data_IF_473461142836
#
_entry.id   IF_473461142836
#
_cell.length_a   1.000
_cell.length_b   1.000
_cell.length_c   1.000
_cell.angle_alpha   90.00
_cell.angle_beta   90.00
_cell.angle_gamma   90.00
#
_symmetry.space_group_name_H-M   'P 1'
#
loop_
_entity.id
_entity.type
_entity.pdbx_description
1 polymer ?
#
# COMPACT_ATOMS: atom_id res chain seq x y z
N UNK A 1 -10.29 28.74 47.70
CA UNK A 1 -8.72 28.51 47.93
C UNK A 1 -8.44 27.14 46.53
N UNK A 2 -7.79 27.63 45.43
CA UNK A 2 -7.97 27.09 44.30
C UNK A 2 -6.35 26.43 44.07
N UNK A 3 -6.23 25.47 43.69
CA UNK A 3 -4.91 24.55 43.53
C UNK A 3 -5.15 24.69 41.90
N UNK A 4 -3.90 25.10 41.14
CA UNK A 4 -3.87 25.18 39.97
C UNK A 4 -3.68 23.71 39.48
N UNK A 5 -4.35 23.39 38.63
CA UNK A 5 -4.31 21.92 37.57
C UNK A 5 -3.25 21.84 36.76
N UNK A 6 -1.88 21.72 37.50
CA UNK A 6 -0.55 21.30 36.13
C UNK A 6 -1.10 20.69 35.64
N UNK A 7 -1.47 20.36 33.83
CA UNK A 7 -1.49 19.66 33.07
C UNK A 7 0.04 19.30 32.88
N UNK A 8 0.06 17.97 32.81
CA UNK A 8 1.90 17.36 32.33
C UNK A 8 1.78 17.71 31.20
N UNK A 9 2.92 18.31 30.81
CA UNK A 9 3.16 18.33 29.31
C UNK A 9 3.00 17.08 28.15
N UNK A 10 2.25 17.18 27.39
CA UNK A 10 1.36 16.37 26.84
C UNK A 10 2.29 15.36 25.93
N UNK A 11 2.48 14.60 26.39
CA UNK A 11 2.94 13.20 25.55
C UNK A 11 2.84 12.86 24.05
N UNK A 12 3.90 12.82 23.54
CA UNK A 12 3.53 12.91 21.65
C UNK A 12 2.80 11.55 21.32
N UNK A 13 1.87 12.12 21.49
CA UNK A 13 0.36 10.98 21.19
C UNK A 13 0.11 11.19 19.07
N UNK A 14 -0.43 9.55 18.85
CA UNK A 14 0.24 8.93 17.50
C UNK A 14 0.01 9.70 16.03
N UNK A 15 1.32 9.01 15.41
CA UNK A 15 1.53 9.49 14.22
C UNK A 15 0.49 9.12 13.32
N UNK A 16 -0.81 10.11 13.05
CA UNK A 16 -1.86 9.68 11.90
C UNK A 16 -2.82 10.39 12.16
N UNK A 17 -2.80 10.67 12.94
CA UNK A 17 -4.30 11.74 13.15
C UNK A 17 -4.46 12.91 12.97
N UNK A 18 -4.77 12.96 11.55
CA UNK A 18 -5.60 14.97 10.87
C UNK A 18 -4.74 14.65 9.20
N UNK A 19 -4.25 13.34 8.93
CA UNK A 19 -3.52 13.42 7.76
C UNK A 19 -4.98 13.14 6.38
N UNK A 20 -5.30 13.92 5.25
CA UNK A 20 -6.00 13.90 4.66
C UNK A 20 -5.73 13.68 3.47
N UNK A 21 -6.01 12.71 2.52
CA UNK A 21 -5.59 12.53 0.80
C UNK A 21 -6.91 13.04 0.14
N UNK A 22 -6.60 14.77 -0.55
CA UNK A 22 -7.29 15.20 -1.51
C UNK A 22 -6.42 14.85 -3.13
N UNK A 23 -7.75 14.74 -4.10
CA UNK A 23 -7.66 15.34 -5.39
C UNK A 23 -7.07 16.81 -5.30
N UNK A 24 -6.08 17.19 -6.23
CA UNK A 24 -5.89 18.56 -6.43
C UNK A 24 -6.52 18.95 -7.57
N UNK A 25 -6.65 20.39 -7.47
CA UNK A 25 -7.59 20.65 -9.02
C UNK A 25 -7.29 20.68 -9.98
N UNK A 26 -5.80 20.35 -9.83
CA UNK A 26 -5.32 20.01 -11.81
C UNK A 26 -5.35 18.69 -11.94
N UNK A 27 -5.69 17.53 -10.87
CA UNK A 27 -6.18 16.65 -11.72
C UNK A 27 -7.89 16.34 -11.55
N UNK A 28 -8.40 17.11 -10.68
CA UNK A 28 -9.82 17.24 -11.06
C UNK A 28 -10.67 17.96 -12.10
N UNK A 29 -9.79 18.64 -13.08
CA UNK A 29 -9.60 19.36 -14.35
C UNK A 29 -9.72 18.74 -15.62
N UNK A 30 -8.28 18.70 -15.48
CA UNK A 30 -7.32 18.71 -16.55
C UNK A 30 -6.41 17.68 -16.86
N UNK A 31 -6.53 16.70 -15.36
CA UNK A 31 -5.77 15.77 -14.90
C UNK A 31 -4.97 14.99 -16.06
N UNK A 32 -3.65 14.54 -16.24
CA UNK A 32 -3.36 13.44 -16.98
C UNK A 32 -3.04 11.73 -15.95
N UNK A 33 -4.04 11.19 -16.77
CA UNK A 33 -4.28 9.84 -15.74
C UNK A 33 -2.53 8.98 -16.02
N UNK A 34 -1.56 9.33 -16.79
CA UNK A 34 -0.61 8.33 -17.09
C UNK A 34 0.25 9.32 -15.74
N UNK A 35 -0.09 10.04 -15.09
CA UNK A 35 1.02 10.95 -14.22
C UNK A 35 0.00 11.50 -12.76
N UNK A 36 -0.86 10.44 -12.40
CA UNK A 36 -1.59 10.71 -11.44
C UNK A 36 -0.99 10.89 -9.82
N UNK A 37 -1.25 12.26 -9.21
CA UNK A 37 -1.11 13.12 -8.10
C UNK A 37 -1.94 13.14 -6.91
N UNK A 38 -1.55 13.06 -5.66
CA UNK A 38 -2.62 13.28 -5.06
C UNK A 38 -1.65 14.98 -3.58
N UNK A 39 -2.67 15.65 -3.33
CA UNK A 39 -2.76 16.02 -1.89
C UNK A 39 -2.67 15.71 -0.56
N UNK A 40 -1.12 15.45 0.26
CA UNK A 40 -1.34 14.58 1.54
C UNK A 40 -1.67 16.70 2.19
N UNK A 41 -2.51 16.45 3.24
CA UNK A 41 -3.04 17.49 3.40
C UNK A 41 -3.20 17.25 5.23
N UNK A 42 -2.55 17.95 6.09
CA UNK A 42 -2.80 18.18 7.32
C UNK A 42 -3.63 19.11 7.89
N UNK A 43 -5.11 18.53 7.98
CA UNK A 43 -6.01 18.79 8.68
C UNK A 43 -6.64 18.37 10.35
N UNK A 44 -5.12 17.89 10.83
CA UNK A 44 -5.16 18.12 12.21
C UNK A 44 -4.61 19.63 12.87
N UNK A 45 -5.32 19.50 14.26
CA UNK A 45 -4.56 20.66 14.92
C UNK A 45 -3.44 20.83 15.19
N UNK A 46 -2.32 19.67 15.27
CA UNK A 46 -1.33 19.51 15.68
C UNK A 46 -0.11 19.77 14.38
N UNK A 47 1.48 19.87 14.67
CA UNK A 47 2.19 19.99 13.41
C UNK A 47 2.00 18.28 13.34
N UNK A 48 2.18 17.45 12.26
CA UNK A 48 2.54 16.07 11.87
C UNK A 48 4.16 16.33 11.83
N UNK A 49 4.98 15.33 12.30
CA UNK A 49 6.48 15.13 11.89
C UNK A 49 6.58 13.58 11.90
N UNK A 50 7.01 13.21 10.57
CA UNK A 50 7.79 11.68 10.39
C UNK A 50 8.47 11.11 10.79
N UNK A 51 7.92 9.90 11.92
CA UNK A 51 8.44 9.26 12.52
C UNK A 51 9.62 8.38 11.12
N UNK A 52 10.32 8.74 10.87
CA UNK A 52 11.00 7.79 9.23
C UNK A 52 10.23 7.22 8.55
N UNK A 53 8.71 7.15 8.27
CA UNK A 53 8.10 6.79 6.98
C UNK A 53 8.77 7.93 5.84
N UNK A 54 8.12 7.27 4.51
CA UNK A 54 8.14 7.99 3.65
C UNK A 54 6.51 8.27 2.84
N UNK A 55 6.18 9.02 2.63
CA UNK A 55 4.85 9.03 1.85
C UNK A 55 4.97 8.60 0.34
N UNK A 56 4.65 7.50 0.64
CA UNK A 56 4.44 6.59 -0.92
C UNK A 56 2.53 6.27 -0.83
N UNK A 57 2.35 6.99 -2.14
CA UNK A 57 0.76 6.98 -2.30
C UNK A 57 0.57 5.43 -3.66
N UNK A 58 0.14 4.77 -3.43
CA UNK A 58 -0.06 3.57 -4.60
C UNK A 58 -1.68 3.86 -5.26
N UNK A 59 -2.09 3.29 -6.47
CA UNK A 59 -3.64 3.95 -7.16
C UNK A 59 -3.81 2.42 -7.65
N UNK A 60 -4.87 2.62 -7.84
CA UNK A 60 -5.27 1.43 -8.84
C UNK A 60 -6.81 2.19 -9.63
N UNK A 61 -6.97 0.95 -10.97
CA UNK A 61 -7.98 1.94 -11.67
C UNK A 61 -9.14 0.88 -11.76
N UNK A 62 -10.28 1.22 -11.53
CA UNK A 62 -11.79 0.62 -11.59
C UNK A 62 -12.92 1.11 -13.04
N UNK A 63 -13.41 0.23 -13.09
CA UNK A 63 -14.26 0.59 -13.91
C UNK A 63 -15.28 1.90 -12.74
N UNK A 64 -16.22 2.70 -13.05
CA UNK A 64 -16.97 3.84 -12.75
C UNK A 64 -17.98 2.88 -11.60
N UNK A 65 -17.83 2.97 -10.44
CA UNK A 65 -19.41 2.91 -9.08
C UNK A 65 -18.51 1.78 -8.49
N UNK A 66 -17.48 0.74 -9.03
CA UNK A 66 -17.06 -0.23 -8.60
C UNK A 66 -16.56 -0.27 -7.37
N UNK A 67 -16.68 -0.76 -6.37
CA UNK A 67 -15.91 -0.70 -4.57
C UNK A 67 -14.78 -0.72 -4.92
N UNK A 68 -13.70 -0.38 -3.68
CA UNK A 68 -12.55 0.18 -3.86
C UNK A 68 -11.84 -0.54 -3.77
N UNK A 69 -10.64 -0.83 -5.06
CA UNK A 69 -10.31 -2.47 -4.90
C UNK A 69 -9.08 -2.70 -4.10
N UNK A 70 -8.74 -3.48 -3.39
CA UNK A 70 -7.63 -4.32 -2.72
C UNK A 70 -6.55 -3.62 -3.51
N UNK A 71 -5.82 -2.28 -2.78
CA UNK A 71 -4.66 -1.83 -4.20
C UNK A 71 -3.34 -2.68 -3.21
N UNK A 72 -2.93 -3.82 -4.02
CA UNK A 72 -1.40 -4.58 -3.65
C UNK A 72 -0.30 -3.57 -3.79
N UNK A 73 0.04 -3.59 -2.67
CA UNK A 73 1.98 -2.87 -3.22
C UNK A 73 2.79 -3.37 -2.85
N UNK A 74 3.71 -4.07 -4.26
CA UNK A 74 5.21 -4.31 -3.41
C UNK A 74 5.85 -3.00 -2.96
N UNK A 75 6.52 -2.85 -1.85
CA UNK A 75 7.46 -2.08 -1.18
C UNK A 75 8.77 -1.78 -1.98
N UNK A 76 8.23 -0.80 -2.91
CA UNK A 76 8.67 -0.36 -3.72
C UNK A 76 8.92 0.78 -2.73
N UNK A 77 10.68 0.83 -2.34
CA UNK A 77 11.36 2.09 -1.38
C UNK A 77 11.24 3.75 -2.40
N UNK A 78 10.71 3.95 -2.42
CA UNK A 78 10.71 5.36 -3.09
C UNK A 78 11.24 6.79 -2.45
N UNK A 79 12.09 7.32 -3.37
CA UNK A 79 12.75 8.20 -2.79
C UNK A 79 12.09 9.48 -2.28
N UNK A 80 11.37 9.48 -1.73
CA UNK A 80 11.06 10.55 -0.84
C UNK A 80 10.40 10.56 0.27
N UNK A 81 11.73 10.94 1.21
CA UNK A 81 11.52 11.30 2.99
C UNK A 81 10.25 11.97 2.98
N UNK A 82 9.49 11.79 4.22
CA UNK A 82 7.94 12.35 4.36
C UNK A 82 8.88 14.29 4.50
N UNK A 83 7.76 14.95 5.18
CA UNK A 83 8.36 16.67 5.08
C UNK A 83 7.19 16.34 6.17
N UNK A 84 7.00 17.05 7.27
CA UNK A 84 6.75 17.58 8.40
C UNK A 84 5.72 18.92 7.69
N UNK A 85 4.21 18.85 8.18
CA UNK A 85 3.28 19.29 7.85
C UNK A 85 2.90 20.18 9.31
N UNK A 86 2.85 21.44 8.95
CA UNK A 86 1.75 21.94 9.63
C UNK A 86 0.04 22.18 9.29
N UNK A 87 -0.56 22.96 10.58
CA UNK A 87 -1.97 22.41 10.56
C UNK A 87 -2.28 23.08 9.25
N UNK A 88 -3.35 22.71 7.77
CA UNK A 88 -3.67 23.32 7.08
C UNK A 88 -2.24 23.35 5.82
N UNK A 89 -1.19 22.35 5.87
CA UNK A 89 -0.18 22.57 5.14
C UNK A 89 -0.41 20.98 4.17
N UNK A 90 0.04 21.35 3.02
CA UNK A 90 -0.23 20.30 2.15
C UNK A 90 1.22 19.96 1.40
N UNK A 91 1.57 18.73 1.14
CA UNK A 91 2.39 18.34 0.38
C UNK A 91 1.85 17.13 -0.90
N UNK A 92 2.25 17.43 -2.30
CA UNK A 92 2.28 16.71 -3.15
C UNK A 92 3.33 15.40 -3.68
N UNK A 93 2.10 14.26 -3.48
CA UNK A 93 2.62 12.76 -3.80
C UNK A 93 2.34 12.31 -5.26
N UNK A 94 3.34 11.79 -5.97
CA UNK A 94 2.84 11.25 -7.47
C UNK A 94 2.33 9.58 -6.69
N UNK A 95 0.88 9.25 -7.51
CA UNK A 95 0.09 8.22 -7.10
C UNK A 95 1.37 7.05 -8.38
N UNK A 96 2.18 5.95 -7.31
CA UNK A 96 2.16 4.99 -8.42
C UNK A 96 0.90 4.03 -8.30
N UNK A 97 1.01 3.64 -9.84
CA UNK A 97 -0.27 2.45 -10.20
C UNK A 97 0.47 1.52 -11.01
N UNK A 98 0.02 0.14 -10.33
CA UNK A 98 0.59 -0.79 -11.38
C UNK A 98 0.28 -1.00 -12.63
N UNK A 99 1.78 -1.37 -13.62
CA UNK A 99 1.61 -1.38 -14.67
C UNK A 99 0.74 -2.24 -15.46
N UNK A 100 0.70 -3.36 -14.34
CA UNK A 100 -0.44 -4.37 -14.64
C UNK A 100 -2.02 -3.86 -14.86
N UNK A 101 -2.19 -3.06 -13.81
CA UNK A 101 -3.46 -2.62 -13.95
C UNK A 101 -4.23 -1.69 -15.28
N UNK A 102 -3.06 -1.54 -16.45
CA UNK A 102 -3.01 -0.75 -17.36
C UNK A 102 -3.54 -2.05 -18.70
N UNK A 103 -2.82 -3.20 -18.81
CA UNK A 103 -3.06 -3.85 -19.61
C UNK A 103 -4.76 -4.65 -19.63
N UNK A 104 -5.53 -4.84 -18.66
CA UNK A 104 -6.45 -4.98 -18.89
C UNK A 104 -7.61 -4.21 -18.87
N UNK A 105 -7.41 -2.97 -19.13
CA UNK A 105 -8.11 -1.47 -19.62
C UNK A 105 -8.75 -1.56 -20.80
N UNK A 106 -10.13 -1.16 -20.46
CA UNK A 106 -10.74 -0.91 -22.03
C UNK A 106 -10.50 1.21 -22.18
N UNK A 107 -10.80 1.37 -23.36
CA UNK A 107 -10.60 2.98 -22.81
C UNK A 107 -12.00 3.47 -22.76
N UNK A 108 -11.97 4.22 -22.14
CA UNK A 108 -13.30 5.36 -21.51
C UNK A 108 -13.05 5.48 -20.04
N UNK A 109 -14.45 6.14 -19.53
CA UNK A 109 -14.73 6.64 -17.75
C UNK A 109 -13.96 5.56 -16.73
N UNK A 110 -13.00 6.08 -16.17
CA UNK A 110 -12.94 4.88 -15.06
C UNK A 110 -12.73 5.69 -13.77
N UNK A 111 -12.38 4.62 -12.53
CA UNK A 111 -11.93 5.85 -11.10
C UNK A 111 -11.08 5.37 -10.66
N UNK A 112 -10.23 6.05 -10.32
CA UNK A 112 -8.57 6.34 -9.83
C UNK A 112 -9.29 5.96 -8.36
N UNK A 113 -8.49 5.42 -7.90
CA UNK A 113 -8.35 5.31 -6.11
C UNK A 113 -7.39 5.72 -5.67
N UNK A 114 -6.98 6.21 -4.50
CA UNK A 114 -5.67 6.54 -4.03
C UNK A 114 -5.93 5.78 -2.49
N UNK A 115 -4.52 5.72 -2.27
CA UNK A 115 -4.23 4.94 -0.70
C UNK A 115 -2.39 5.67 -0.28
N UNK A 116 -2.38 6.38 0.96
CA UNK A 116 -1.14 6.42 1.59
C UNK A 116 -0.67 5.35 2.19
N UNK A 117 0.11 4.43 2.07
CA UNK A 117 0.75 3.37 2.74
C UNK A 117 1.04 3.51 4.57
N UNK A 118 1.65 4.40 4.75
CA UNK A 118 1.85 5.16 6.08
C UNK A 118 1.33 6.37 6.11
N UNK A 119 0.60 7.05 6.73
CA UNK A 119 -0.10 6.37 7.89
C UNK A 119 -1.37 5.95 7.21
N UNK A 120 -1.70 5.02 6.42
CA UNK A 120 -3.10 4.21 6.03
C UNK A 120 -4.25 5.36 5.16
N UNK A 121 -4.16 6.42 4.81
CA UNK A 121 -4.90 7.44 4.51
C UNK A 121 -5.49 6.78 2.85
N UNK A 122 -6.89 7.09 2.90
CA UNK A 122 -7.21 6.58 1.58
C UNK A 122 -8.16 8.09 1.38
N UNK A 123 -7.68 8.36 -0.36
CA UNK A 123 -8.84 9.58 -0.91
C UNK A 123 -10.29 9.06 -0.53
N UNK A 124 -11.53 9.78 0.12
CA UNK A 124 -12.07 10.36 0.46
C UNK A 124 -13.23 9.96 -0.79
N UNK A 125 -12.77 10.43 -2.11
CA UNK A 125 -13.73 10.16 -2.90
C UNK A 125 -12.88 9.53 -4.36
N UNK A 126 -13.10 8.69 -5.29
CA UNK A 126 -12.09 8.70 -6.53
C UNK A 126 -11.99 9.39 -7.25
N UNK A 127 -11.27 9.60 -7.78
CA UNK A 127 -10.86 10.58 -9.04
C UNK A 127 -11.37 10.21 -10.75
N UNK A 128 -12.81 10.37 -10.77
CA UNK A 128 -13.02 10.08 -12.29
C UNK A 128 -12.01 10.71 -13.10
N UNK A 129 -11.49 9.54 -14.58
CA UNK A 129 -10.70 10.26 -15.12
C UNK A 129 -11.36 9.57 -16.67
N UNK A 130 -10.71 9.88 -17.57
CA UNK A 130 -10.68 9.11 -19.24
C UNK A 130 -9.49 8.26 -19.77
N UNK A 131 -9.74 7.28 -19.50
CA UNK A 131 -8.09 6.50 -20.15
C UNK A 131 -9.08 6.00 -21.66
N UNK A 132 -7.77 6.99 -22.75
CA UNK A 132 -7.77 6.25 -23.78
C UNK A 132 -6.94 5.05 -24.34
N UNK A 133 -7.38 4.28 -25.73
CA UNK A 133 -6.58 3.69 -26.27
C UNK A 133 -5.09 4.19 -26.64
N UNK A 134 -4.97 5.16 -26.57
CA UNK A 134 -3.19 5.44 -26.83
C UNK A 134 -2.84 5.58 -25.53
N UNK A 135 -3.04 5.73 -24.87
CA UNK A 135 -2.78 5.39 -23.08
C UNK A 135 -2.37 4.46 -22.69
N UNK A 136 -3.29 3.54 -23.04
CA UNK A 136 -3.01 2.17 -22.87
C UNK A 136 -1.55 1.54 -24.07
N UNK A 137 -2.05 1.50 -24.75
CA UNK A 137 -1.26 1.41 -26.43
C UNK A 137 0.32 1.54 -25.53
N UNK A 138 0.46 3.01 -25.07
CA UNK A 138 1.91 3.40 -24.99
C UNK A 138 2.43 2.73 -23.51
N UNK A 139 1.53 2.40 -22.65
CA UNK A 139 1.62 2.22 -21.11
C UNK A 139 1.81 0.54 -21.31
N UNK A 140 1.58 -0.51 -22.49
CA UNK A 140 1.71 -1.90 -22.77
C UNK A 140 3.08 -1.86 -23.31
N UNK A 141 3.62 -0.94 -23.93
CA UNK A 141 4.58 -0.79 -25.37
C UNK A 141 6.12 0.01 -24.26
N UNK A 142 5.59 0.36 -22.91
CA UNK A 142 6.69 0.44 -22.08
C UNK A 142 7.04 -0.31 -21.33
N UNK A 143 6.18 -1.30 -20.98
CA UNK A 143 6.56 -2.83 -20.28
C UNK A 143 7.35 -3.60 -20.94
N UNK A 144 6.75 -3.91 -22.03
CA UNK A 144 7.66 -4.72 -23.51
C UNK A 144 8.77 -4.16 -23.54
N UNK A 145 9.18 -2.65 -23.14
CA UNK A 145 10.73 -2.45 -23.23
C UNK A 145 11.95 -2.68 -22.18
N UNK A 146 11.23 -3.05 -20.97
CA UNK A 146 12.04 -2.90 -19.83
C UNK A 146 12.84 -4.32 -19.96
N UNK A 147 14.28 -3.89 -19.74
CA UNK A 147 15.39 -4.66 -19.79
C UNK A 147 15.38 -5.82 -19.16
N UNK A 148 15.97 -7.18 -19.46
CA UNK A 148 15.91 -8.54 -18.85
C UNK A 148 16.27 -8.38 -17.54
N UNK A 149 17.01 -7.57 -16.99
CA UNK A 149 18.11 -7.27 -15.71
C UNK A 149 16.64 -7.07 -14.61
N UNK A 150 15.74 -6.30 -14.91
CA UNK A 150 14.18 -5.84 -14.09
C UNK A 150 13.42 -6.99 -14.07
N UNK A 151 13.04 -7.87 -15.01
CA UNK A 151 12.50 -8.85 -15.04
C UNK A 151 12.36 -9.99 -13.82
N UNK A 152 13.83 -9.78 -13.66
CA UNK A 152 14.02 -10.88 -12.10
C UNK A 152 13.63 -9.84 -11.27
N UNK A 153 13.70 -8.53 -10.98
CA UNK A 153 13.44 -7.69 -9.60
C UNK A 153 12.00 -7.71 -10.15
N UNK A 154 11.42 -7.98 -10.86
CA UNK A 154 9.47 -7.70 -10.64
C UNK A 154 9.00 -9.21 -10.36
N UNK A 155 10.11 -10.39 -10.72
CA UNK A 155 9.94 -11.38 -10.27
C UNK A 155 9.76 -11.66 -8.73
N UNK A 156 10.85 -11.37 -8.53
CA UNK A 156 11.54 -11.02 -6.69
C UNK A 156 9.97 -10.52 -5.87
N UNK A 157 10.21 -9.25 -6.29
CA UNK A 157 8.87 -8.07 -6.32
C UNK A 157 7.28 -9.22 -5.75
N UNK A 158 7.15 -10.08 -6.58
CA UNK A 158 6.18 -10.44 -7.21
C UNK A 158 5.98 -11.83 -5.68
N UNK A 159 6.78 -12.41 -5.80
CA UNK A 159 7.33 -14.08 -5.03
C UNK A 159 7.58 -13.05 -3.68
N UNK A 160 8.00 -11.84 -3.13
CA UNK A 160 7.82 -10.96 -2.29
C UNK A 160 6.11 -10.82 -1.57
N UNK A 161 5.53 -10.17 -2.57
CA UNK A 161 4.25 -10.00 -2.04
C UNK A 161 3.36 -10.66 -2.10
N UNK A 162 3.32 -12.46 -2.44
CA UNK A 162 2.94 -14.08 -2.57
C UNK A 162 3.13 -14.44 -1.24
N UNK A 163 4.47 -13.88 -0.70
CA UNK A 163 5.19 -14.48 0.83
C UNK A 163 4.29 -13.31 1.88
N UNK A 164 4.27 -12.61 1.69
CA UNK A 164 3.51 -11.49 2.57
C UNK A 164 2.12 -11.57 2.41
N UNK A 165 1.34 -11.79 1.57
CA UNK A 165 -0.06 -12.08 1.69
C UNK A 165 0.18 -13.96 2.61
N UNK A 166 0.43 -14.73 2.15
CA UNK A 166 0.52 -15.92 2.55
C UNK A 166 0.91 -15.72 4.55
N UNK A 167 1.65 -15.05 4.79
CA UNK A 167 2.23 -14.60 6.49
C UNK A 167 0.99 -13.90 7.25
N UNK A 168 0.53 -12.99 6.36
CA UNK A 168 -0.53 -11.68 6.90
C UNK A 168 -1.82 -12.94 7.51
N UNK A 169 -2.34 -14.15 6.33
CA UNK A 169 -3.13 -14.63 6.34
C UNK A 169 -3.00 -15.70 7.28
N UNK A 170 -1.84 -16.16 7.31
CA UNK A 170 -1.56 -17.13 8.56
C UNK A 170 -1.39 -16.46 9.63
N UNK A 171 -1.07 -15.30 10.28
CA UNK A 171 -0.95 -14.61 11.27
C UNK A 171 -2.82 -14.02 11.59
N UNK A 172 -3.32 -13.69 10.74
CA UNK A 172 -4.82 -13.75 10.91
C UNK A 172 -5.48 -14.74 11.42
N UNK A 173 -5.26 -15.99 11.01
CA UNK A 173 -5.69 -17.26 10.97
C UNK A 173 -4.79 -17.94 12.47
N UNK A 174 -4.09 -17.41 13.15
CA UNK A 174 -3.81 -18.10 14.30
C UNK A 174 -3.52 -16.15 14.61
N UNK A 175 -4.45 -15.68 14.79
CA UNK A 175 -4.61 -13.99 15.28
C UNK A 175 -4.40 -14.22 17.04
N UNK A 176 -5.16 -15.17 18.07
CA UNK A 176 -5.37 -15.50 19.08
C UNK A 176 -4.13 -15.63 19.98
N UNK A 177 -3.93 -16.98 19.24
CA UNK A 177 -2.29 -17.41 19.59
C UNK A 177 -1.25 -16.77 19.56
N UNK A 178 -1.19 -15.69 18.17
CA UNK A 178 0.00 -14.36 18.23
C UNK A 178 -0.36 -13.38 18.99
N UNK A 179 -1.53 -12.98 19.35
CA UNK A 179 -1.53 -12.07 20.67
C UNK A 179 -1.08 -12.34 21.99
N UNK A 180 -1.29 -13.95 22.24
CA UNK A 180 -0.80 -14.50 23.61
C UNK A 180 0.54 -14.61 23.30
N UNK A 181 1.14 -14.71 22.13
CA UNK A 181 2.69 -14.26 22.05
C UNK A 181 3.28 -12.88 22.23
N UNK A 182 2.53 -12.16 21.80
CA UNK A 182 2.98 -10.50 21.62
C UNK A 182 2.64 -9.93 23.27
N UNK A 183 1.52 -10.42 24.26
CA UNK A 183 1.32 -9.98 25.08
C UNK A 183 2.74 -10.47 26.44
N UNK A 184 3.30 -11.82 25.99
CA UNK A 184 4.52 -12.08 26.76
C UNK A 184 5.85 -12.11 26.20
N UNK A 185 6.07 -11.01 25.22
CA UNK A 185 7.25 -10.23 24.56
C UNK A 185 7.89 -9.27 25.51
N UNK A 186 9.02 -9.58 26.19
CA UNK A 186 9.68 -8.70 26.63
C UNK A 186 10.33 -7.25 25.86
N UNK A 187 10.20 -7.59 24.74
CA UNK A 187 10.84 -6.46 23.92
C UNK A 187 10.36 -6.55 22.37
N UNK A 188 10.79 -5.66 21.50
CA UNK A 188 10.29 -5.55 20.01
C UNK A 188 11.08 -6.69 18.86
N UNK A 189 12.46 -7.36 19.89
CA UNK A 189 13.46 -7.94 19.13
C UNK A 189 12.65 -9.30 19.52
N UNK A 190 12.48 -9.81 20.93
CA UNK A 190 11.86 -10.56 21.27
C UNK A 190 10.36 -11.30 20.75
N UNK A 191 9.44 -10.11 20.37
CA UNK A 191 8.45 -10.37 19.54
C UNK A 191 8.38 -10.65 18.29
N UNK A 192 9.07 -10.34 17.45
CA UNK A 192 10.10 -10.65 16.11
C UNK A 192 9.94 -12.11 16.38
N UNK A 193 11.47 -12.29 16.88
CA UNK A 193 11.56 -13.56 17.35
C UNK A 193 10.85 -15.22 17.27
N UNK A 194 9.39 -14.72 18.52
CA UNK A 194 7.97 -15.32 18.76
C UNK A 194 7.28 -15.11 17.67
N UNK A 195 6.71 -14.06 16.53
CA UNK A 195 6.18 -14.14 15.53
C UNK A 195 6.91 -15.27 14.29
N UNK A 196 8.37 -15.06 14.22
CA UNK A 196 8.71 -16.03 13.69
C UNK A 196 8.90 -17.72 14.02
N UNK A 197 8.86 -17.80 15.22
CA UNK A 197 8.57 -19.23 15.55
C UNK A 197 7.21 -19.27 15.27
N UNK A 198 6.26 -18.56 15.71
CA UNK A 198 4.97 -19.16 15.62
C UNK A 198 4.18 -19.45 14.06
N UNK A 199 4.72 -18.71 13.18
CA UNK A 199 4.31 -18.76 11.56
C UNK A 199 5.31 -19.44 10.71
N UNK A 200 6.57 -19.67 11.18
CA UNK A 200 7.86 -20.06 10.39
C UNK A 200 7.95 -19.52 8.86
N UNK A 201 8.26 -17.78 9.66
CA UNK A 201 8.66 -16.78 8.68
C UNK A 201 9.61 -15.72 8.73
N UNK A 202 10.50 -15.77 8.01
CA UNK A 202 11.91 -14.99 7.76
C UNK A 202 11.56 -13.61 8.81
N UNK A 203 12.87 -13.10 9.42
CA UNK A 203 13.01 -12.08 10.49
C UNK A 203 12.65 -10.63 9.39
N UNK A 204 12.28 -10.51 8.19
CA UNK A 204 12.11 -8.94 7.60
C UNK A 204 10.20 -9.45 7.90
N UNK A 205 9.84 -10.28 7.39
CA UNK A 205 8.17 -10.68 7.51
C UNK A 205 7.99 -10.62 8.95
N UNK A 206 8.35 -11.29 9.74
CA UNK A 206 7.83 -10.73 11.39
C UNK A 206 8.41 -9.70 12.14
N UNK A 207 9.17 -8.84 11.12
CA UNK A 207 9.11 -7.46 11.48
C UNK A 207 8.05 -6.64 11.13
N UNK A 208 7.61 -6.89 9.72
CA UNK A 208 6.33 -6.32 9.02
C UNK A 208 5.05 -6.23 9.89
N UNK A 209 5.01 -7.57 10.11
CA UNK A 209 3.61 -8.64 11.01
C UNK A 209 3.37 -7.99 12.20
N UNK A 210 4.75 -7.54 12.75
CA UNK A 210 4.69 -6.61 14.01
C UNK A 210 4.53 -5.13 14.15
N UNK A 211 4.23 -4.39 12.84
CA UNK A 211 3.88 -3.22 12.44
C UNK A 211 2.50 -3.46 11.93
N UNK A 212 1.53 -4.28 11.83
CA UNK A 212 0.46 -4.56 11.24
C UNK A 212 -0.76 -4.45 11.95
N UNK A 213 -1.35 -3.09 11.43
CA UNK A 213 -2.95 -3.16 11.85
C UNK A 213 -3.32 -4.03 12.29
N UNK A 214 -4.33 -4.20 13.59
CA UNK A 214 -5.11 -5.34 13.90
C UNK A 214 -6.73 -5.22 12.80
N UNK A 215 -6.81 -4.47 12.22
CA UNK A 215 -7.79 -4.58 11.47
C UNK A 215 -7.48 -5.36 9.81
N UNK A 216 -6.49 -5.37 9.81
CA UNK A 216 -5.72 -6.24 8.64
C UNK A 216 -5.56 -7.47 9.14
N UNK A 217 -5.87 -7.99 10.35
CA UNK A 217 -5.98 -9.52 10.60
C UNK A 217 -7.44 -9.86 11.11
N UNK A 218 -8.29 -8.94 11.16
CA UNK A 218 -9.42 -9.18 11.08
C UNK A 218 -10.16 -10.35 9.84
N UNK A 219 -11.43 -11.85 10.42
CA UNK A 219 -11.31 -12.52 8.98
C UNK A 219 -12.19 -11.59 8.01
N UNK A 220 -12.96 -10.62 7.67
CA UNK A 220 -13.23 -9.98 6.95
C UNK A 220 -11.91 -9.76 5.99
N UNK A 221 -10.70 -9.24 6.53
CA UNK A 221 -9.62 -8.40 5.88
C UNK A 221 -9.17 -9.95 5.65
N UNK A 222 -8.79 -10.89 6.32
CA UNK A 222 -8.12 -12.63 5.56
C UNK A 222 -9.38 -13.00 4.35
N UNK A 223 -9.94 -12.80 4.54
CA UNK A 223 -10.91 -13.63 3.32
C UNK A 223 -10.92 -12.93 2.14
N UNK A 224 -10.64 -11.40 2.55
CA UNK A 224 -10.33 -10.58 1.34
C UNK A 224 -8.80 -10.97 0.47
N UNK A 225 -7.61 -10.97 1.59
CA UNK A 225 -6.52 -11.50 1.44
C UNK A 225 -6.37 -12.88 0.50
N UNK A 226 -7.15 -13.86 1.26
CA UNK A 226 -6.74 -15.46 0.35
C UNK A 226 -7.12 -15.11 -1.27
N UNK A 227 -8.42 -14.13 -1.14
CA UNK A 227 -8.63 -13.76 -2.62
C UNK A 227 -7.72 -13.23 -3.48
N UNK A 228 -7.25 -12.28 -3.19
CA UNK A 228 -6.14 -11.43 -3.72
C UNK A 228 -4.53 -12.32 -3.98
N UNK A 229 -4.50 -13.51 -2.54
CA UNK A 229 -3.35 -14.64 -2.63
C UNK A 229 -3.56 -15.22 -3.95
N UNK A 230 -5.18 -16.10 -4.35
CA UNK A 230 -4.98 -16.89 -5.22
C UNK A 230 -4.88 -16.22 -6.61
N UNK A 231 -5.55 -14.89 -6.72
CA UNK A 231 -5.35 -14.08 -7.80
C UNK A 231 -3.85 -13.87 -7.95
N UNK A 232 -3.05 -14.07 -7.20
CA UNK A 232 -1.84 -13.20 -7.61
C UNK A 232 -0.54 -14.57 -7.75
N UNK A 233 -1.29 -15.81 -7.17
CA UNK A 233 -0.68 -16.97 -7.59
C UNK A 233 -1.20 -17.50 -9.13
N UNK A 234 -2.26 -17.22 -9.54
CA UNK A 234 -2.38 -17.90 -10.68
C UNK A 234 -2.03 -16.95 -11.79
N UNK A 235 -1.77 -15.32 -11.53
CA UNK A 235 -0.97 -14.88 -12.20
C UNK A 235 0.58 -15.18 -12.67
N UNK A 236 1.20 -15.76 -11.28
CA UNK A 236 2.81 -16.22 -11.46
C UNK A 236 2.95 -17.18 -12.21
N UNK A 237 1.96 -18.22 -12.23
CA UNK A 237 1.99 -19.58 -12.91
C UNK A 237 1.48 -19.15 -14.45
N UNK A 238 0.61 -18.26 -14.60
CA UNK A 238 0.59 -18.15 -15.99
C UNK A 238 1.95 -17.15 -16.42
N UNK A 239 2.27 -16.57 -16.20
CA UNK A 239 3.65 -16.03 -16.31
C UNK A 239 4.89 -16.75 -16.32
N UNK A 240 4.62 -17.93 -15.46
CA UNK A 240 6.10 -18.86 -15.65
C UNK A 240 5.76 -19.59 -16.94
N UNK A 241 4.13 -20.54 -16.89
CA UNK A 241 3.95 -20.80 -18.27
C UNK A 241 3.75 -20.23 -19.99
N UNK A 242 3.90 -18.88 -19.87
CA UNK A 242 4.28 -18.33 -21.28
C UNK A 242 5.45 -18.08 -21.09
N UNK A 243 6.38 -17.86 -20.11
CA UNK A 243 7.57 -18.04 -20.22
C UNK A 243 8.59 -19.12 -20.85
N UNK A 244 8.22 -20.26 -20.34
CA UNK A 244 8.49 -21.82 -20.77
C UNK A 244 8.38 -22.31 -22.25
N UNK A 245 6.58 -21.54 -22.72
CA UNK A 245 6.36 -21.61 -24.24
C UNK A 245 7.12 -21.02 -25.32
N UNK A 246 8.08 -19.94 -24.40
CA UNK A 246 8.84 -18.74 -25.35
C UNK A 246 10.19 -19.37 -25.44
N UNK A 247 10.77 -21.00 -25.18
CA UNK A 247 11.63 -21.30 -25.13
C UNK A 247 12.56 -21.49 -26.26
N UNK A 248 13.42 -21.58 -27.12
CA UNK A 248 14.57 -21.16 -27.53
C UNK A 248 14.32 -21.50 -28.72
N UNK A 249 14.21 -20.82 -30.40
CA UNK A 249 14.49 -21.29 -31.69
C UNK A 249 15.91 -21.62 -31.70
#
# INVERSE_FOLDING_TARGET
MTLPDARPPGDAGPSGHGLELRWPTVMTRDGDPEAVVVDVVNEGDARWIPTGESLLAFGAITAPGAPPPGIAFAFAGGPRRAVALDPGDRTRVPVSIPDGDWAELEPGPHDVHAVLISPHVRAAEPLRVTITAEMIARRCAAVARVPRHDADAVRRSREATIAWLRARTAAGDALVALAGELARAASAADAVARIRALLDTDESTAQLLLGTPLDMLLPSAVAAGRRELADAEERRDASSRAADASGPA
#
